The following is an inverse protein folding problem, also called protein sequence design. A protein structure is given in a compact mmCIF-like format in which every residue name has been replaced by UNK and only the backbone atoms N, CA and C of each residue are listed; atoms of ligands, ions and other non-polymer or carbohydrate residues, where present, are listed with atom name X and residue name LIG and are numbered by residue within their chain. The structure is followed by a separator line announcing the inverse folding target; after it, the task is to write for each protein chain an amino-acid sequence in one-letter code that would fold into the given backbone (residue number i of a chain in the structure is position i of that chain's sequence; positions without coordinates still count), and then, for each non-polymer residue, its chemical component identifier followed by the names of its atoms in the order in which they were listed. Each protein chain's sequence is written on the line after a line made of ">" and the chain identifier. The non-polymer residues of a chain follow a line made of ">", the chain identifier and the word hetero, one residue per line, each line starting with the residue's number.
data_IF_713370312405
#
_entry.id   IF_713370312405
#
_cell.length_a   1.000
_cell.length_b   1.000
_cell.length_c   1.000
_cell.angle_alpha   90.00
_cell.angle_beta   90.00
_cell.angle_gamma   90.00
#
_symmetry.space_group_name_H-M   'P 1'
#
loop_
_entity.id
_entity.type
_entity.pdbx_description
1 polymer ?
#
# COMPACT_ATOMS: atom_id res chain seq x y z
N UNK A 1 -61.64 -27.03 -14.94
CA UNK A 1 -60.60 -27.82 -14.16
C UNK A 1 -60.27 -27.33 -12.67
N UNK A 2 -60.70 -27.38 -11.99
CA UNK A 2 -60.22 -26.80 -10.62
C UNK A 2 -59.43 -27.85 -9.58
N UNK A 3 -58.15 -27.65 -9.59
CA UNK A 3 -57.43 -28.42 -8.19
C UNK A 3 -56.18 -27.65 -7.39
N UNK A 4 -56.23 -27.32 -6.44
CA UNK A 4 -56.05 -26.36 -5.57
C UNK A 4 -54.50 -26.24 -4.38
N UNK A 5 -54.43 -24.76 -4.21
CA UNK A 5 -53.70 -24.62 -2.96
C UNK A 5 -53.70 -25.56 -2.09
N UNK A 6 -53.01 -26.07 -0.93
CA UNK A 6 -52.74 -26.86 -0.07
C UNK A 6 -51.71 -25.97 1.05
N UNK A 7 -52.06 -25.60 2.00
CA UNK A 7 -51.03 -25.38 3.01
C UNK A 7 -51.12 -26.01 4.03
N UNK A 8 -50.32 -26.50 4.80
CA UNK A 8 -49.71 -27.49 5.60
C UNK A 8 -48.35 -26.60 6.48
N UNK A 9 -48.89 -25.89 7.50
CA UNK A 9 -47.98 -25.39 8.63
C UNK A 9 -48.01 -27.35 9.82
N UNK A 10 -46.72 -27.41 9.97
CA UNK A 10 -46.21 -27.91 11.14
C UNK A 10 -45.04 -27.83 11.96
N UNK A 11 -44.96 -27.83 12.97
CA UNK A 11 -43.96 -27.61 14.01
C UNK A 11 -43.15 -28.19 14.43
N UNK A 12 -41.92 -27.84 14.87
CA UNK A 12 -40.44 -28.14 15.46
C UNK A 12 -40.44 -30.04 15.78
N UNK A 13 -39.05 -30.03 15.36
CA UNK A 13 -38.54 -30.93 16.61
C UNK A 13 -36.64 -30.57 16.52
N UNK A 14 -36.29 -30.06 17.41
CA UNK A 14 -34.97 -29.99 16.97
C UNK A 14 -34.01 -31.87 17.44
N UNK A 15 -33.46 -32.30 16.74
CA UNK A 15 -32.38 -33.49 17.17
C UNK A 15 -30.84 -32.61 16.54
N UNK A 16 -30.54 -32.39 17.61
CA UNK A 16 -28.64 -32.23 18.06
C UNK A 16 -28.17 -33.45 18.24
N UNK A 17 -27.72 -34.49 17.40
CA UNK A 17 -27.07 -35.48 18.12
C UNK A 17 -25.26 -35.07 18.18
N UNK A 18 -25.07 -34.95 19.39
CA UNK A 18 -23.87 -34.70 19.80
C UNK A 18 -22.77 -36.33 19.59
N UNK A 19 -21.78 -35.93 19.07
CA UNK A 19 -20.71 -37.21 18.90
C UNK A 19 -19.94 -37.20 20.22
N UNK A 20 -20.21 -37.97 20.92
CA UNK A 20 -19.33 -38.21 22.49
C UNK A 20 -18.00 -38.61 22.10
N UNK A 21 -16.65 -37.69 22.49
CA UNK A 21 -15.35 -38.24 21.91
C UNK A 21 -15.02 -38.72 23.44
N UNK A 22 -14.81 -39.85 23.93
CA UNK A 22 -14.08 -40.28 25.20
C UNK A 22 -12.29 -39.95 25.29
N UNK A 23 -12.32 -38.87 26.06
CA UNK A 23 -10.97 -38.69 26.43
C UNK A 23 -10.52 -39.58 27.67
N UNK A 24 -9.58 -40.57 27.56
CA UNK A 24 -8.62 -41.01 28.43
C UNK A 24 -7.62 -40.04 28.78
N UNK A 25 -7.85 -39.71 30.15
CA UNK A 25 -6.51 -38.74 30.61
C UNK A 25 -5.50 -39.35 31.16
N UNK A 26 -4.19 -39.54 30.24
CA UNK A 26 -2.99 -40.04 30.80
C UNK A 26 -2.67 -38.92 31.70
N UNK A 27 -2.11 -39.03 32.99
CA UNK A 27 -1.14 -38.15 33.88
C UNK A 27 0.20 -38.37 33.11
N UNK A 28 1.12 -37.13 32.85
CA UNK A 28 2.48 -37.40 32.54
C UNK A 28 3.19 -36.42 33.91
N UNK A 29 4.05 -36.65 34.91
CA UNK A 29 4.72 -35.72 35.43
C UNK A 29 5.81 -35.12 34.78
N UNK A 30 5.40 -33.62 34.80
CA UNK A 30 6.23 -32.26 34.48
C UNK A 30 6.81 -32.33 35.70
N UNK A 31 8.36 -32.30 35.52
CA UNK A 31 9.40 -31.97 36.29
C UNK A 31 10.07 -30.90 34.48
N UNK A 32 9.59 -29.89 34.76
CA UNK A 32 9.87 -28.61 34.58
C UNK A 32 10.65 -27.53 35.42
N UNK A 33 12.41 -28.07 34.93
CA UNK A 33 13.59 -26.93 36.31
C UNK A 33 13.33 -25.84 34.95
N UNK A 34 12.85 -24.86 35.23
CA UNK A 34 12.95 -23.67 34.09
C UNK A 34 14.80 -23.34 34.56
N UNK A 35 15.58 -23.73 33.88
CA UNK A 35 16.56 -23.29 33.33
C UNK A 35 16.69 -21.42 32.67
N UNK A 36 16.87 -20.45 33.39
CA UNK A 36 17.01 -18.96 33.04
C UNK A 36 17.88 -18.79 31.82
N UNK A 37 17.76 -18.99 31.11
CA UNK A 37 19.19 -18.70 29.99
C UNK A 37 18.90 -16.70 29.79
N UNK A 38 19.85 -16.39 30.52
CA UNK A 38 20.25 -14.91 30.11
C UNK A 38 20.00 -14.46 28.65
N UNK A 39 19.36 -13.65 28.34
CA UNK A 39 18.89 -12.85 27.26
C UNK A 39 20.23 -11.82 27.18
N UNK A 40 21.34 -11.71 26.64
CA UNK A 40 22.53 -10.90 26.44
C UNK A 40 22.01 -10.29 25.57
N UNK A 41 21.22 -8.85 26.10
CA UNK A 41 20.83 -7.66 25.48
C UNK A 41 22.07 -6.74 24.76
N UNK A 42 21.96 -6.96 23.16
CA UNK A 42 22.97 -5.85 22.89
C UNK A 42 22.93 -4.74 22.68
N UNK A 43 23.86 -3.83 23.58
CA UNK A 43 22.89 -2.05 23.41
C UNK A 43 23.25 -1.70 22.42
N UNK A 44 22.36 -1.21 21.59
CA UNK A 44 22.08 -0.66 19.94
C UNK A 44 22.60 0.75 20.61
N UNK A 45 23.65 0.90 20.31
CA UNK A 45 24.52 2.51 20.23
C UNK A 45 24.27 3.67 19.11
N UNK A 46 23.44 4.36 19.68
CA UNK A 46 22.71 5.15 19.11
C UNK A 46 23.59 6.49 19.04
N UNK A 47 25.07 6.24 19.15
CA UNK A 47 25.68 7.74 18.95
C UNK A 47 26.29 7.96 17.40
N UNK A 48 25.49 7.49 16.34
CA UNK A 48 25.49 7.78 14.82
C UNK A 48 24.73 8.33 14.38
N UNK A 49 23.05 9.20 15.40
CA UNK A 49 22.37 9.34 14.63
C UNK A 49 21.99 11.26 13.98
N UNK A 50 23.52 11.52 15.15
CA UNK A 50 23.52 13.05 14.74
C UNK A 50 24.62 13.00 13.80
N UNK A 51 24.29 12.55 12.77
CA UNK A 51 26.09 13.43 11.45
C UNK A 51 25.51 14.06 10.94
N UNK A 52 26.03 16.00 11.32
CA UNK A 52 25.45 17.09 10.85
C UNK A 52 25.44 17.01 9.13
N UNK A 53 24.15 17.39 9.03
CA UNK A 53 23.74 17.62 7.41
C UNK A 53 24.40 19.22 6.99
N UNK A 54 25.70 18.09 6.19
CA UNK A 54 26.11 18.99 5.69
C UNK A 54 25.06 19.55 4.43
N UNK A 55 24.89 20.84 3.89
CA UNK A 55 23.56 21.38 3.19
C UNK A 55 24.50 21.36 2.20
N UNK A 56 23.94 19.53 1.73
CA UNK A 56 23.67 19.47 0.03
C UNK A 56 22.80 20.03 -0.42
N UNK A 57 22.68 21.03 -1.08
CA UNK A 57 22.21 21.09 -2.11
C UNK A 57 21.88 20.00 -2.92
N UNK A 58 20.08 19.86 -2.86
CA UNK A 58 19.39 18.90 -2.94
C UNK A 58 19.78 19.26 -4.89
N UNK A 59 20.00 18.54 -5.49
CA UNK A 59 20.04 18.60 -6.63
C UNK A 59 18.95 18.11 -7.23
N UNK A 60 18.17 18.73 -8.21
CA UNK A 60 16.69 19.20 -8.84
C UNK A 60 17.49 17.93 -9.58
N UNK A 61 16.76 16.72 -9.83
CA UNK A 61 16.53 15.01 -10.28
C UNK A 61 15.45 15.53 -11.48
N UNK A 62 14.61 16.05 -11.35
CA UNK A 62 13.25 15.67 -12.22
C UNK A 62 12.71 17.74 -12.13
N UNK A 63 12.22 18.09 -13.86
CA UNK A 63 11.25 19.66 -14.07
C UNK A 63 10.13 19.55 -13.82
N UNK A 64 9.39 19.81 -13.86
CA UNK A 64 7.66 19.89 -13.99
C UNK A 64 7.06 19.38 -14.99
N UNK A 65 7.84 19.63 -16.28
CA UNK A 65 7.41 19.02 -17.30
C UNK A 65 7.71 17.40 -17.91
N UNK A 66 8.42 16.63 -16.91
CA UNK A 66 8.76 15.82 -17.19
C UNK A 66 8.73 14.85 -15.85
N UNK A 67 7.31 14.64 -15.02
CA UNK A 67 7.15 13.56 -14.02
C UNK A 67 6.52 12.36 -14.09
N UNK A 68 6.05 11.94 -15.30
CA UNK A 68 5.69 10.75 -15.60
C UNK A 68 7.00 9.42 -15.77
N UNK A 69 6.81 9.17 -15.05
CA UNK A 69 8.14 7.65 -15.62
C UNK A 69 7.12 6.51 -14.83
N UNK A 70 7.57 5.05 -15.40
CA UNK A 70 7.37 4.27 -15.20
C UNK A 70 7.98 3.60 -13.89
N UNK A 71 6.96 2.69 -12.88
CA UNK A 71 7.98 3.07 -11.85
C UNK A 71 9.36 2.14 -11.70
N UNK A 72 8.86 1.50 -12.34
CA UNK A 72 10.43 0.27 -12.18
C UNK A 72 11.77 1.06 -13.00
N UNK A 73 11.45 1.40 -14.26
CA UNK A 73 12.41 2.76 -14.98
C UNK A 73 12.89 3.95 -14.56
N UNK A 74 12.02 4.18 -13.65
CA UNK A 74 12.60 5.91 -12.85
C UNK A 74 13.43 5.84 -12.34
N UNK A 75 14.17 7.38 -12.98
CA UNK A 75 15.37 7.77 -12.71
C UNK A 75 15.89 7.80 -10.91
N UNK A 76 14.37 7.78 -10.57
CA UNK A 76 14.54 7.53 -9.08
C UNK A 76 14.69 6.56 -8.11
N UNK A 77 15.53 6.23 -7.25
CA UNK A 77 16.04 5.11 -6.50
C UNK A 77 14.77 4.69 -6.04
N UNK A 78 14.11 5.78 -4.86
CA UNK A 78 13.07 5.35 -4.21
C UNK A 78 11.58 4.91 -5.18
N UNK A 79 11.38 5.25 -6.35
CA UNK A 79 10.88 5.15 -7.66
C UNK A 79 10.45 3.44 -7.94
N UNK A 80 12.09 2.87 -7.88
CA UNK A 80 12.29 1.67 -8.26
C UNK A 80 12.02 0.74 -7.15
N UNK A 81 12.20 1.40 -6.05
CA UNK A 81 12.27 0.50 -4.60
C UNK A 81 10.73 0.51 -4.34
N UNK A 82 9.66 0.86 -4.48
CA UNK A 82 8.42 1.20 -4.42
C UNK A 82 7.94 -0.04 -5.52
N UNK A 83 8.23 -0.19 -6.86
CA UNK A 83 8.25 -1.22 -7.92
C UNK A 83 8.51 -2.03 -7.28
N UNK A 84 9.62 -2.70 -6.80
CA UNK A 84 10.14 -3.80 -6.43
C UNK A 84 9.20 -4.25 -4.71
N UNK A 85 8.71 -3.54 -4.34
CA UNK A 85 7.98 -4.20 -3.35
C UNK A 85 6.63 -4.45 -3.80
N UNK A 86 5.85 -3.57 -4.92
CA UNK A 86 4.55 -3.90 -5.74
C UNK A 86 4.62 -5.31 -5.93
N UNK A 87 6.04 -5.54 -7.06
CA UNK A 87 6.07 -6.71 -7.59
C UNK A 87 6.13 -7.70 -6.51
N UNK A 88 6.81 -7.41 -5.78
CA UNK A 88 7.05 -8.48 -4.69
C UNK A 88 5.99 -9.02 -3.68
N UNK A 89 5.02 -7.88 -3.01
CA UNK A 89 4.01 -8.13 -2.37
C UNK A 89 2.55 -8.28 -2.84
N UNK A 90 2.34 -7.63 -4.02
CA UNK A 90 1.08 -7.60 -4.88
C UNK A 90 0.61 -9.07 -5.29
N UNK A 91 -0.51 -8.76 -5.95
CA UNK A 91 -1.17 -9.80 -6.99
C UNK A 91 -1.77 -9.69 -8.22
N UNK A 92 -1.51 -9.85 -9.08
CA UNK A 92 -1.90 -10.24 -10.48
C UNK A 92 -4.12 -10.17 -9.95
N UNK A 93 -4.78 -9.26 -10.53
CA UNK A 93 -6.20 -9.18 -10.25
C UNK A 93 -6.86 -10.46 -10.99
N UNK A 94 -6.56 -10.53 -12.47
CA UNK A 94 -7.13 -11.51 -13.42
C UNK A 94 -6.68 -12.97 -13.04
N UNK A 95 -5.36 -13.50 -12.04
CA UNK A 95 -4.71 -14.05 -11.64
C UNK A 95 -5.47 -14.60 -10.45
N UNK A 96 -6.22 -13.95 -9.70
CA UNK A 96 -6.60 -13.53 -8.28
C UNK A 96 -8.25 -14.60 -8.81
N UNK A 97 -9.24 -13.99 -9.54
CA UNK A 97 -9.84 -14.28 -10.05
C UNK A 97 -10.35 -15.97 -10.67
N UNK A 98 -9.02 -15.78 -11.32
CA UNK A 98 -8.39 -17.80 -12.12
C UNK A 98 -8.24 -18.63 -10.80
N UNK A 99 -7.90 -18.31 -9.95
CA UNK A 99 -7.64 -19.35 -8.16
C UNK A 99 -5.61 -19.16 -8.38
N UNK A 100 -5.11 -18.29 -9.38
CA UNK A 100 -3.68 -18.46 -9.16
C UNK A 100 -3.03 -17.22 -8.16
N UNK A 101 -2.08 -17.17 -7.77
CA UNK A 101 -1.47 -16.16 -7.00
C UNK A 101 -0.69 -15.19 -7.49
N UNK A 102 -0.13 -15.37 -8.88
CA UNK A 102 1.00 -14.56 -9.44
C UNK A 102 0.82 -13.27 -9.40
N UNK A 103 2.78 -12.44 -9.25
CA UNK A 103 2.61 -11.43 -8.72
C UNK A 103 2.79 -10.33 -9.85
N UNK A 104 2.89 -9.03 -9.72
CA UNK A 104 2.40 -8.04 -10.57
C UNK A 104 3.38 -7.40 -11.70
N UNK A 105 4.01 -8.07 -12.24
CA UNK A 105 5.55 -7.64 -12.76
C UNK A 105 5.62 -6.95 -13.87
N UNK A 106 4.32 -7.09 -14.77
CA UNK A 106 4.18 -6.15 -15.34
C UNK A 106 4.08 -5.13 -15.16
N UNK A 107 4.27 -3.79 -16.15
CA UNK A 107 4.32 -2.54 -16.09
C UNK A 107 3.56 -1.78 -16.74
N UNK A 108 2.35 -0.96 -16.38
CA UNK A 108 1.05 -0.33 -17.02
C UNK A 108 1.86 0.51 -17.94
N UNK A 109 1.79 0.89 -19.01
CA UNK A 109 2.60 2.00 -19.59
C UNK A 109 1.77 3.38 -19.58
N UNK A 110 0.41 3.25 -19.12
CA UNK A 110 -0.19 4.21 -19.24
C UNK A 110 -0.59 5.13 -17.58
N UNK A 111 -0.63 4.17 -16.42
CA UNK A 111 -0.15 4.40 -15.57
C UNK A 111 1.24 4.37 -14.72
N UNK A 112 2.33 3.82 -15.10
CA UNK A 112 3.88 3.39 -14.52
C UNK A 112 3.69 2.57 -13.40
N UNK A 113 2.59 1.58 -12.94
CA UNK A 113 2.52 0.91 -12.02
C UNK A 113 2.28 -0.58 -12.45
N UNK A 114 3.57 -1.23 -11.83
CA UNK A 114 3.51 -2.93 -11.83
C UNK A 114 1.93 -3.11 -11.43
N UNK A 115 0.99 -3.89 -12.37
CA UNK A 115 -0.53 -4.13 -12.12
C UNK A 115 -0.78 -5.71 -12.48
N UNK A 116 -0.26 -6.07 -13.15
CA UNK A 116 -0.42 -7.39 -14.11
C UNK A 116 0.54 -8.50 -13.94
N UNK A 117 0.54 -9.79 -14.12
CA UNK A 117 1.37 -11.05 -13.87
C UNK A 117 2.29 -10.79 -15.39
N UNK A 118 1.19 -10.22 -16.54
CA UNK A 118 1.68 -10.13 -17.98
C UNK A 118 0.92 -9.39 -18.80
N UNK A 119 1.21 -9.31 -20.27
CA UNK A 119 0.77 -8.74 -21.16
C UNK A 119 -0.86 -8.83 -21.25
N UNK A 120 -1.01 -9.88 -21.28
CA UNK A 120 -2.13 -10.72 -21.89
C UNK A 120 -3.22 -10.52 -20.62
N UNK A 121 -2.92 -10.51 -19.07
CA UNK A 121 -3.90 -10.86 -17.81
C UNK A 121 -3.84 -8.82 -17.64
N UNK A 122 -2.90 -8.07 -18.41
CA UNK A 122 -3.22 -6.25 -18.15
C UNK A 122 -4.42 -6.07 -19.10
N UNK A 123 -4.40 -7.01 -20.73
CA UNK A 123 -5.18 -7.01 -21.68
C UNK A 123 -6.53 -7.57 -21.22
N UNK A 124 -6.67 -8.70 -20.39
CA UNK A 124 -8.13 -9.41 -19.73
C UNK A 124 -8.71 -8.35 -18.97
N UNK A 125 -7.82 -7.84 -17.80
CA UNK A 125 -8.29 -7.03 -16.60
C UNK A 125 -8.15 -5.86 -17.07
N UNK A 126 -8.40 -5.05 -18.64
CA UNK A 126 -8.30 -3.38 -18.81
C UNK A 126 -9.55 -2.75 -18.42
N UNK A 127 -10.22 -3.27 -18.48
CA UNK A 127 -11.76 -2.41 -17.98
C UNK A 127 -11.92 -2.25 -16.88
N UNK A 128 -11.95 -2.79 -15.91
CA UNK A 128 -11.13 -2.81 -14.59
C UNK A 128 -10.26 -2.17 -13.73
N UNK A 129 -9.50 -2.25 -14.26
CA UNK A 129 -7.88 -1.37 -14.48
C UNK A 129 -8.27 0.13 -14.96
N UNK A 130 -9.01 0.04 -15.70
CA UNK A 130 -9.34 2.02 -16.18
C UNK A 130 -10.26 2.75 -15.55
N UNK A 131 -11.08 1.96 -14.70
CA UNK A 131 -11.17 2.94 -13.55
C UNK A 131 -10.42 3.51 -12.24
N UNK A 132 -9.62 2.93 -12.39
CA UNK A 132 -8.44 3.06 -11.41
C UNK A 132 -6.84 3.53 -12.25
N UNK A 133 -6.83 3.43 -13.66
CA UNK A 133 -5.95 3.94 -14.22
C UNK A 133 -5.26 5.35 -13.82
N UNK A 134 -6.21 6.48 -14.57
CA UNK A 134 -5.66 7.49 -13.78
C UNK A 134 -5.52 8.49 -12.61
N UNK A 135 -5.92 7.46 -11.67
CA UNK A 135 -5.57 7.72 -10.79
C UNK A 135 -4.45 7.45 -10.18
N UNK A 136 -3.69 6.15 -10.53
CA UNK A 136 -2.31 5.83 -10.62
C UNK A 136 -1.72 6.47 -10.94
N UNK A 137 -2.13 7.21 -12.12
CA UNK A 137 -0.81 8.22 -12.77
C UNK A 137 -0.63 9.20 -12.23
N UNK A 138 -1.77 9.72 -12.22
CA UNK A 138 -1.71 11.17 -11.18
C UNK A 138 -0.59 10.71 -9.70
N UNK A 139 -1.06 9.84 -8.73
CA UNK A 139 -0.44 9.27 -7.57
C UNK A 139 1.12 9.61 -8.28
N UNK A 140 0.97 8.43 -9.61
CA UNK A 140 2.60 8.73 -9.72
C UNK A 140 3.64 9.85 -10.32
N UNK A 141 3.28 10.83 -10.92
CA UNK A 141 3.27 11.66 -11.11
C UNK A 141 3.59 12.92 -9.82
N UNK A 142 2.71 12.62 -8.90
CA UNK A 142 2.71 13.66 -7.54
C UNK A 142 3.99 13.07 -6.82
N UNK A 143 4.16 11.39 -6.79
CA UNK A 143 5.21 11.27 -6.51
C UNK A 143 6.75 11.81 -6.72
N UNK A 144 7.08 11.56 -8.13
CA UNK A 144 7.77 12.30 -8.64
C UNK A 144 7.86 13.48 -8.42
N UNK A 145 6.73 14.06 -7.98
CA UNK A 145 6.86 15.75 -8.18
C UNK A 145 8.06 16.06 -6.47
N UNK A 146 6.95 15.30 -5.79
CA UNK A 146 7.73 14.97 -4.31
C UNK A 146 8.68 15.06 -3.98
N UNK A 147 9.09 14.18 -5.28
CA UNK A 147 10.82 13.49 -4.88
C UNK A 147 11.78 14.05 -5.84
N UNK A 148 11.44 14.87 -6.63
CA UNK A 148 12.16 15.79 -7.89
C UNK A 148 13.32 16.59 -7.26
N UNK A 149 13.08 17.20 -5.98
CA UNK A 149 14.28 17.88 -5.10
C UNK A 149 13.83 19.31 -5.96
N UNK A 150 12.83 19.90 -6.78
CA UNK A 150 12.53 20.92 -6.90
C UNK A 150 11.87 21.79 -5.78
N UNK A 151 12.03 22.57 -6.03
CA UNK A 151 11.18 23.91 -4.59
C UNK A 151 10.10 23.98 -5.62
N UNK A 152 9.07 23.78 -5.13
CA UNK A 152 7.58 24.41 -4.83
C UNK A 152 7.16 25.25 -4.57
N UNK A 153 6.56 26.27 -5.28
CA UNK A 153 6.29 27.98 -4.89
C UNK A 153 5.12 27.60 -4.07
N UNK A 154 3.64 26.46 -4.17
CA UNK A 154 3.05 25.94 -3.32
C UNK A 154 3.42 26.28 -1.99
N UNK A 155 4.36 25.66 -1.56
CA UNK A 155 5.04 25.60 -0.56
C UNK A 155 5.45 27.01 0.44
N UNK A 156 5.74 27.92 -0.28
CA UNK A 156 6.34 29.23 -0.20
C UNK A 156 5.18 29.97 0.22
N UNK A 157 5.56 30.24 1.81
CA UNK A 157 4.52 31.43 2.64
C UNK A 157 4.50 32.52 1.90
N UNK A 158 3.30 33.08 1.27
CA UNK A 158 3.39 34.57 1.07
C UNK A 158 4.19 35.29 2.10
N UNK A 159 5.27 36.00 2.22
CA UNK A 159 5.87 36.69 3.07
C UNK A 159 4.50 38.02 3.43
N UNK A 160 5.06 38.58 5.09
CA UNK A 160 3.92 39.51 5.58
C UNK A 160 3.57 40.81 4.76
N UNK A 161 2.94 41.02 3.98
CA UNK A 161 3.40 42.10 3.33
C UNK A 161 3.19 43.26 4.69
N UNK A 162 4.47 43.85 5.35
CA UNK A 162 3.58 45.44 6.16
C UNK A 162 2.72 46.22 4.97
N UNK A 163 1.44 45.76 5.05
CA UNK A 163 0.78 47.29 4.57
C UNK A 163 1.19 48.33 5.39
N UNK A 164 1.98 49.02 5.13
CA UNK A 164 2.09 50.34 5.33
C UNK A 164 0.81 50.97 5.37
N UNK A 165 -0.25 50.95 6.21
CA UNK A 165 -1.44 52.14 6.38
C UNK A 165 -0.76 53.53 6.09
N UNK A 166 -0.63 53.92 4.97
CA UNK A 166 -0.63 55.51 5.08
C UNK A 166 -2.00 55.90 5.41
N UNK A 167 -2.04 56.51 6.37
CA UNK A 167 -3.18 57.35 7.16
C UNK A 167 -3.00 58.70 6.39
N UNK A 168 -3.92 58.80 5.71
CA UNK A 168 -3.90 59.96 4.50
C UNK A 168 -4.68 61.01 5.83
N UNK A 169 -3.91 61.74 6.37
CA UNK A 169 -4.72 62.75 7.03
C UNK A 169 -4.88 63.76 6.06
N UNK A 170 -6.29 63.79 6.03
CA UNK A 170 -6.61 65.23 5.38
C UNK A 170 -6.46 66.20 5.83
N UNK A 171 -6.07 67.67 4.85
CA UNK A 171 -5.83 68.47 5.64
C UNK A 171 -7.10 69.36 5.10
#
# INVERSE_FOLDING_TARGET
>A
MNRPWISASRNLFLRTTARQCSLTRARLPIQFRRSLTQSVVRPISFKGIFRSSNEEKRQVLLEQDNLFHVLSKSPLPEMRDRASMIKKYGTCPVCESEGHKNKPTYDCPDCGYPTHCCEEHHHQGREAHKEVCSILRQVNEDDHDLRSGRSMKEFEFPSKKTKGFVESTVH
#
